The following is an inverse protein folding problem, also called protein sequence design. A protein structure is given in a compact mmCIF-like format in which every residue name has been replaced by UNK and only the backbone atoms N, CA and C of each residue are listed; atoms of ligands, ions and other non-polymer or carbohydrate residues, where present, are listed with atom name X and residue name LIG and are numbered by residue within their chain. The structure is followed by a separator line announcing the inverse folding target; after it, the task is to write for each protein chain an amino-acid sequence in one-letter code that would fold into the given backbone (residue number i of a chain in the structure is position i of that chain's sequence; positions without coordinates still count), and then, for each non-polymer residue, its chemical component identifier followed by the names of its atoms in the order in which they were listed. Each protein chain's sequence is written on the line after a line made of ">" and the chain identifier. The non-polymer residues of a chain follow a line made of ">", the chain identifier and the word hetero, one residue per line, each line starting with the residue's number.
data_IF_376958533508
#
_entry.id   IF_376958533508
#
_cell.length_a   1.000
_cell.length_b   1.000
_cell.length_c   1.000
_cell.angle_alpha   90.00
_cell.angle_beta   90.00
_cell.angle_gamma   90.00
#
_symmetry.space_group_name_H-M   'P 1'
#
loop_
_entity.id
_entity.type
_entity.pdbx_description
1 polymer ?
#
# COMPACT_ATOMS: atom_id res chain seq x y z
N UNK A 1 21.85 6.22 -8.59
CA UNK A 1 22.06 7.17 -7.98
C UNK A 1 23.36 7.97 -7.99
N UNK A 2 23.57 9.19 -7.76
CA UNK A 2 25.07 10.05 -7.63
C UNK A 2 25.08 10.36 -6.23
N UNK A 3 25.85 10.17 -5.60
CA UNK A 3 26.69 10.62 -4.03
C UNK A 3 28.01 11.42 -4.78
N UNK A 4 27.71 12.33 -3.84
CA UNK A 4 28.93 13.51 -3.08
C UNK A 4 29.84 12.71 -2.46
N UNK A 5 30.83 13.70 -2.31
CA UNK A 5 31.87 12.98 -1.25
C UNK A 5 31.50 13.00 0.07
N UNK A 6 30.48 14.00 0.36
CA UNK A 6 30.14 14.31 1.99
C UNK A 6 28.92 13.12 2.14
N UNK A 7 28.57 12.64 0.75
CA UNK A 7 27.40 11.94 1.36
C UNK A 7 27.45 10.89 1.79
N UNK A 8 29.10 10.46 0.51
CA UNK A 8 29.83 9.33 1.09
C UNK A 8 30.38 8.94 2.72
N UNK A 9 31.06 10.30 2.62
CA UNK A 9 31.51 9.97 4.19
C UNK A 9 30.78 9.88 5.41
N UNK A 10 28.97 10.60 5.26
CA UNK A 10 28.37 10.12 6.18
C UNK A 10 27.83 9.32 6.11
N UNK A 11 27.45 8.43 5.04
CA UNK A 11 27.23 6.92 5.05
C UNK A 11 28.16 5.97 5.96
N UNK A 12 29.51 6.32 5.04
CA UNK A 12 30.73 5.55 5.81
C UNK A 12 30.67 5.47 7.43
N UNK A 13 31.16 7.07 7.86
CA UNK A 13 30.23 6.94 9.19
C UNK A 13 29.23 6.43 9.86
N UNK A 14 27.96 6.38 9.25
CA UNK A 14 27.46 5.22 9.70
C UNK A 14 27.19 4.10 10.01
N UNK A 15 28.08 3.43 8.51
CA UNK A 15 28.13 1.85 8.72
C UNK A 15 29.19 1.67 9.05
N UNK A 16 30.34 2.43 9.77
CA UNK A 16 30.96 1.97 10.73
C UNK A 16 30.65 2.15 12.09
N UNK A 17 29.73 2.93 12.67
CA UNK A 17 28.74 2.33 14.01
C UNK A 17 28.22 1.61 13.77
N UNK A 18 27.17 1.00 12.96
CA UNK A 18 26.71 -0.17 12.70
C UNK A 18 27.15 -1.38 13.37
N UNK A 19 28.71 -1.38 12.34
CA UNK A 19 29.43 -2.44 12.63
C UNK A 19 29.55 -2.76 14.04
N UNK A 20 29.41 -1.62 14.47
CA UNK A 20 30.46 -1.66 16.34
C UNK A 20 28.61 -2.20 17.28
N UNK A 21 27.79 -1.81 16.20
CA UNK A 21 26.34 -2.00 17.75
C UNK A 21 25.42 -3.28 16.83
N UNK A 22 26.05 -4.08 16.14
CA UNK A 22 25.86 -5.21 15.28
C UNK A 22 26.66 -6.17 14.33
N UNK A 23 27.24 -6.86 15.09
CA UNK A 23 28.44 -7.30 15.08
C UNK A 23 28.12 -8.85 14.08
N UNK A 24 27.04 -8.80 13.92
CA UNK A 24 26.61 -10.35 12.97
C UNK A 24 26.67 -9.77 11.34
N UNK A 25 25.87 -8.92 11.15
CA UNK A 25 25.95 -8.01 9.90
C UNK A 25 27.47 -7.36 9.41
N UNK A 26 28.78 -7.38 9.99
CA UNK A 26 29.69 -6.77 10.37
C UNK A 26 30.35 -6.97 8.58
N UNK A 27 30.51 -7.95 8.40
CA UNK A 27 30.94 -8.26 6.73
C UNK A 27 30.47 -7.62 5.58
N UNK A 28 28.72 -7.13 5.59
CA UNK A 28 27.78 -6.51 4.91
C UNK A 28 27.88 -5.02 5.31
N UNK A 29 28.47 -5.11 6.27
CA UNK A 29 28.94 -3.06 6.25
C UNK A 29 30.42 -2.99 5.77
N UNK A 30 31.50 -3.75 6.10
CA UNK A 30 32.37 -3.79 5.55
C UNK A 30 32.69 -3.36 3.58
N UNK A 31 31.79 -4.25 3.17
CA UNK A 31 31.70 -4.03 2.02
C UNK A 31 30.43 -3.12 1.17
N UNK A 32 29.97 -2.43 1.87
CA UNK A 32 29.35 -0.87 1.72
C UNK A 32 30.30 0.11 1.88
N UNK A 33 31.17 -0.05 3.11
CA UNK A 33 32.30 1.22 3.60
C UNK A 33 33.20 0.95 2.58
N UNK A 34 33.80 -0.32 1.80
CA UNK A 34 34.27 -0.43 0.63
C UNK A 34 34.01 0.56 -0.38
N UNK A 35 32.83 0.31 -1.03
CA UNK A 35 32.23 0.42 -2.18
C UNK A 35 31.92 2.43 -2.02
N UNK A 36 31.77 2.36 -0.56
CA UNK A 36 31.53 3.65 -1.03
C UNK A 36 33.19 4.71 -0.68
N UNK A 37 34.34 4.19 0.01
CA UNK A 37 35.68 4.74 0.36
C UNK A 37 36.07 4.83 -1.12
N UNK A 38 35.70 3.76 -2.01
CA UNK A 38 36.70 3.61 -3.92
C UNK A 38 35.75 4.40 -4.28
N UNK A 39 34.59 4.81 -3.99
CA UNK A 39 33.56 5.48 -5.43
C UNK A 39 33.12 4.03 -6.47
N UNK A 40 33.22 3.42 -6.10
CA UNK A 40 32.56 2.17 -6.74
C UNK A 40 30.99 2.19 -7.51
N UNK A 41 30.95 3.49 -8.14
CA UNK A 41 29.27 4.20 -8.68
C UNK A 41 28.57 3.33 -9.06
N UNK A 42 28.80 1.84 -9.67
CA UNK A 42 28.42 1.37 -9.82
C UNK A 42 27.43 0.18 -8.87
N UNK A 43 27.50 0.36 -7.55
CA UNK A 43 27.15 -0.32 -6.87
C UNK A 43 25.98 0.47 -6.16
N UNK A 44 26.34 1.69 -6.36
CA UNK A 44 25.58 3.01 -5.32
C UNK A 44 23.82 2.37 -4.71
N UNK A 45 23.29 1.57 -6.06
CA UNK A 45 22.30 1.06 -6.30
C UNK A 45 21.94 0.10 -4.83
N UNK A 46 22.66 -0.71 -4.93
CA UNK A 46 22.25 -1.92 -3.79
C UNK A 46 22.50 -1.20 -2.21
N UNK A 47 22.64 0.02 -2.35
CA UNK A 47 23.00 1.12 -0.98
C UNK A 47 21.16 0.69 -0.47
N UNK A 48 20.63 1.09 -1.69
CA UNK A 48 19.00 1.77 -1.14
C UNK A 48 18.47 0.58 -1.96
N UNK A 49 18.85 -0.50 -2.29
CA UNK A 49 18.02 -1.19 -3.42
C UNK A 49 16.52 -2.20 -2.42
N UNK A 50 16.65 -2.18 -0.97
CA UNK A 50 15.95 -1.84 0.21
C UNK A 50 14.67 -1.54 0.14
N UNK A 51 14.60 0.12 0.11
CA UNK A 51 13.93 0.96 0.22
C UNK A 51 12.92 0.66 -1.41
N UNK A 52 11.70 0.89 -0.98
CA UNK A 52 10.64 0.71 -1.84
C UNK A 52 10.95 2.56 -2.72
N UNK A 53 10.35 2.36 -4.04
CA UNK A 53 10.13 3.66 -4.65
C UNK A 53 8.76 4.63 -3.92
N UNK A 54 9.24 5.52 -4.05
CA UNK A 54 8.29 6.60 -3.57
C UNK A 54 6.73 6.23 -3.94
N UNK A 55 5.90 6.18 -2.71
CA UNK A 55 4.56 6.63 -3.40
C UNK A 55 3.92 7.76 -3.20
N UNK A 56 3.19 8.28 -4.44
CA UNK A 56 2.79 9.81 -4.63
C UNK A 56 1.82 10.10 -3.98
N UNK A 57 1.12 11.13 -3.42
CA UNK A 57 0.44 11.86 -2.76
C UNK A 57 -1.05 11.14 -3.06
N UNK A 58 -1.25 11.39 -4.55
CA UNK A 58 -2.25 11.33 -5.42
C UNK A 58 -2.79 9.47 -5.95
N UNK A 59 -1.60 8.50 -5.73
CA UNK A 59 -1.44 6.82 -5.14
C UNK A 59 -2.03 6.85 -3.81
N UNK A 60 -1.41 7.33 -2.61
CA UNK A 60 -1.78 7.65 -1.46
C UNK A 60 -3.13 7.53 -1.55
N UNK A 61 -3.49 8.70 -2.03
CA UNK A 61 -4.84 9.59 -1.54
C UNK A 61 -6.09 8.66 -2.53
N UNK A 62 -5.75 7.75 -3.95
CA UNK A 62 -6.53 6.43 -4.43
C UNK A 62 -6.52 5.32 -3.42
N UNK A 63 -5.65 5.30 -2.54
CA UNK A 63 -6.05 4.56 -1.77
C UNK A 63 -7.27 4.40 -0.05
N UNK A 64 -6.93 5.87 0.20
CA UNK A 64 -7.88 5.86 1.39
C UNK A 64 -9.22 6.37 0.56
N UNK A 65 -9.32 7.03 -0.62
CA UNK A 65 -10.72 7.08 -1.14
C UNK A 65 -11.16 5.89 -1.35
N UNK A 66 -10.77 4.55 -1.61
CA UNK A 66 -10.74 3.16 -1.81
C UNK A 66 -11.63 2.66 -0.18
N UNK A 67 -10.66 2.56 0.70
CA UNK A 67 -11.12 2.04 1.64
C UNK A 67 -12.25 3.05 2.09
N UNK A 68 -12.27 4.65 2.17
CA UNK A 68 -13.21 4.98 2.39
C UNK A 68 -14.51 4.67 1.88
N UNK A 69 -15.10 4.21 0.61
CA UNK A 69 -16.02 3.75 0.09
C UNK A 69 -16.19 2.21 0.46
N UNK A 70 -15.08 1.39 1.08
CA UNK A 70 -15.28 -0.33 1.73
C UNK A 70 -15.98 0.09 3.16
N UNK A 71 -15.35 1.61 3.52
CA UNK A 71 -16.07 1.93 4.95
C UNK A 71 -17.99 2.19 4.73
N UNK A 72 -17.90 2.73 3.94
CA UNK A 72 -19.17 3.44 3.65
C UNK A 72 -20.22 2.04 3.21
N UNK A 73 -19.76 1.02 2.74
CA UNK A 73 -20.32 -0.54 2.31
C UNK A 73 -20.57 -1.05 3.29
N UNK A 74 -19.48 -1.09 4.49
CA UNK A 74 -19.82 -2.09 5.54
C UNK A 74 -20.73 -1.53 6.87
N UNK A 75 -21.01 -0.02 6.99
CA UNK A 75 -21.86 0.74 7.71
C UNK A 75 -23.13 0.32 7.31
N UNK A 76 -23.13 0.39 5.42
CA UNK A 76 -24.66 0.68 4.83
C UNK A 76 -24.92 -1.03 5.16
N UNK A 77 -24.16 -2.24 5.19
CA UNK A 77 -24.00 -3.68 5.27
C UNK A 77 -25.13 -3.97 6.54
N UNK A 78 -23.83 -3.69 7.40
CA UNK A 78 -24.49 -3.63 9.23
C UNK A 78 -25.60 -3.00 9.71
N UNK A 79 -26.29 -1.83 8.97
CA UNK A 79 -27.64 -1.91 8.78
C UNK A 79 -28.99 -1.92 7.91
N UNK A 80 -28.50 -3.13 7.22
CA UNK A 80 -29.19 -3.68 6.15
C UNK A 80 -29.09 -4.61 5.86
N UNK A 81 -29.04 -5.77 7.11
CA UNK A 81 -28.32 -7.07 6.82
C UNK A 81 -29.33 -8.10 5.95
N UNK A 82 -30.33 -7.44 5.45
CA UNK A 82 -31.36 -8.47 4.86
C UNK A 82 -30.89 -8.34 3.22
N UNK A 83 -30.21 -7.14 2.69
CA UNK A 83 -29.57 -6.59 1.56
C UNK A 83 -28.56 -7.64 1.15
N UNK A 84 -29.37 -8.41 0.30
CA UNK A 84 -28.30 -9.77 -0.11
C UNK A 84 -27.83 -9.62 -1.11
N UNK A 85 -28.45 -8.51 -1.75
CA UNK A 85 -27.33 -8.71 -3.58
C UNK A 85 -26.21 -7.10 -3.18
N UNK A 86 -26.29 -6.41 -2.25
CA UNK A 86 -25.23 -5.80 -1.81
C UNK A 86 -24.03 -6.60 -0.94
N UNK A 87 -25.12 -7.79 -0.21
CA UNK A 87 -23.53 -8.36 0.48
C UNK A 87 -22.80 -9.32 -0.19
N UNK A 88 -23.68 -10.13 -1.23
CA UNK A 88 -23.07 -11.18 -2.05
C UNK A 88 -22.68 -10.68 -3.36
N UNK A 89 -22.91 -9.14 -3.48
CA UNK A 89 -21.67 -8.73 -4.83
C UNK A 89 -20.69 -9.12 -4.84
N UNK A 90 -20.01 -9.37 -6.06
CA UNK A 90 -18.49 -9.54 -6.51
C UNK A 90 -17.87 -8.44 -5.90
N UNK A 91 -18.08 -7.49 -6.06
CA UNK A 91 -17.03 -5.91 -5.22
C UNK A 91 -18.10 -5.75 -4.26
N UNK A 92 -18.54 -6.33 -3.25
CA UNK A 92 -19.24 -5.81 -1.75
C UNK A 92 -18.41 -5.69 -1.01
N UNK A 93 -17.17 -6.57 -1.09
CA UNK A 93 -16.33 -6.41 -0.12
C UNK A 93 -14.80 -5.84 -0.85
N UNK A 94 -14.06 -5.49 0.23
CA UNK A 94 -12.27 -4.85 -0.47
C UNK A 94 -11.80 -6.16 -0.27
N UNK A 95 -11.29 -6.60 -1.77
CA UNK A 95 -10.83 -7.48 -2.38
C UNK A 95 -9.23 -7.50 -2.31
N UNK A 96 -8.53 -6.03 -1.93
CA UNK A 96 -7.16 -5.89 -1.85
C UNK A 96 -6.87 -5.57 -2.90
N UNK A 97 -5.37 -5.54 -3.23
CA UNK A 97 -4.37 -5.15 -4.61
C UNK A 97 -3.50 -6.19 -5.24
N UNK A 98 -2.94 -6.50 -6.24
CA UNK A 98 -2.60 -7.71 -6.92
C UNK A 98 -1.00 -7.64 -6.05
N UNK A 99 -0.35 -8.51 -5.72
CA UNK A 99 0.72 -8.93 -4.90
C UNK A 99 1.80 -8.56 -6.17
N UNK A 100 1.56 -8.96 -6.97
CA UNK A 100 2.53 -8.77 -8.07
C UNK A 100 2.98 -7.65 -9.11
N UNK A 101 1.52 -6.42 -9.11
CA UNK A 101 1.62 -5.73 -10.14
C UNK A 101 0.81 -4.41 -9.05
N UNK A 102 0.40 -4.70 -8.21
CA UNK A 102 0.12 -3.32 -7.43
C UNK A 102 0.58 -3.10 -5.89
N UNK A 103 1.82 -4.19 -5.15
CA UNK A 103 2.24 -4.23 -4.42
C UNK A 103 2.18 -2.91 -3.61
N UNK A 104 2.70 -1.79 -4.04
CA UNK A 104 2.61 -0.11 -3.24
C UNK A 104 1.47 -0.20 -2.27
N UNK A 105 0.46 -0.19 -3.62
CA UNK A 105 -0.97 -0.54 -2.74
C UNK A 105 -1.68 -0.83 -2.07
N UNK A 106 -0.70 -2.52 -2.22
CA UNK A 106 -1.51 -3.37 -0.98
C UNK A 106 -0.14 -2.69 0.30
N UNK A 107 1.08 -2.65 -0.03
CA UNK A 107 1.66 -2.35 1.33
C UNK A 107 1.08 -0.85 2.45
N UNK A 108 0.75 0.08 1.51
CA UNK A 108 0.25 1.18 2.12
C UNK A 108 -0.93 0.44 2.39
N UNK A 109 -1.94 -0.27 1.98
CA UNK A 109 -3.09 -0.75 2.81
C UNK A 109 -3.12 -1.33 3.95
N UNK A 110 -2.02 -2.72 4.15
CA UNK A 110 -2.02 -2.78 5.04
C UNK A 110 -0.82 -2.08 6.31
N UNK A 111 -0.24 -1.18 6.42
CA UNK A 111 0.00 -0.03 7.02
C UNK A 111 -0.56 0.89 7.47
N UNK A 112 -1.92 1.07 6.80
CA UNK A 112 -3.03 2.12 7.56
C UNK A 112 -3.83 0.59 8.55
N UNK A 113 -3.49 -0.71 7.87
CA UNK A 113 -4.66 -1.06 8.91
C UNK A 113 -4.00 -1.62 10.11
N UNK A 114 -2.66 -2.04 10.13
CA UNK A 114 -2.16 -2.89 10.64
C UNK A 114 -1.25 -1.96 11.61
N UNK A 115 -0.91 -1.17 10.96
CA UNK A 115 -0.02 -0.14 11.91
C UNK A 115 -0.43 1.02 12.50
N UNK A 116 -1.53 2.24 11.67
CA UNK A 116 -2.16 3.03 11.90
C UNK A 116 -3.06 2.81 12.87
N UNK A 117 -3.67 1.30 12.53
CA UNK A 117 -5.19 0.90 13.32
C UNK A 117 -6.75 1.83 12.63
N UNK A 118 -5.89 2.22 11.22
CA UNK A 118 -7.04 2.85 10.19
C UNK A 118 -8.27 1.68 9.69
N UNK A 119 -9.55 1.92 9.30
CA UNK A 119 -10.03 0.24 8.10
C UNK A 119 -10.30 -0.58 8.92
N UNK A 120 -9.87 -0.62 10.37
CA UNK A 120 -10.03 -2.22 11.30
C UNK A 120 -11.24 -3.13 10.70
N UNK A 121 -12.10 -2.26 10.44
CA UNK A 121 -13.69 -3.21 10.02
C UNK A 121 -13.01 -3.89 8.46
N UNK A 122 -12.08 -3.98 7.66
CA UNK A 122 -11.89 -4.54 6.93
C UNK A 122 -11.15 -5.46 7.32
N UNK A 123 -10.91 -6.15 8.24
CA UNK A 123 -10.25 -6.88 9.03
C UNK A 123 -10.73 -8.55 8.30
N UNK A 124 -12.10 -8.16 8.75
CA UNK A 124 -13.03 -9.59 8.51
C UNK A 124 -12.71 -10.42 7.15
N UNK A 125 -11.79 -9.07 6.21
CA UNK A 125 -12.19 -10.19 4.94
C UNK A 125 -10.31 -10.31 4.48
N UNK A 126 -9.49 -10.31 5.73
CA UNK A 126 -8.02 -10.83 5.19
C UNK A 126 -7.58 -11.94 5.14
N UNK A 127 -8.65 -13.34 5.81
CA UNK A 127 -8.03 -14.50 5.93
C UNK A 127 -8.85 -14.77 4.55
N UNK A 128 -10.00 -14.24 3.65
CA UNK A 128 -10.72 -14.53 2.23
C UNK A 128 -9.61 -13.87 1.57
N UNK A 129 -8.81 -13.37 1.64
CA UNK A 129 -7.73 -12.34 0.49
C UNK A 129 -6.35 -12.55 0.23
N UNK A 130 -5.74 -13.25 1.27
CA UNK A 130 -4.81 -13.77 1.46
C UNK A 130 -3.82 -12.81 1.94
N UNK A 131 -3.97 -12.17 2.69
CA UNK A 131 -3.99 -10.54 3.98
C UNK A 131 -3.76 -9.64 2.52
N UNK A 132 -5.52 -9.21 1.63
CA UNK A 132 -5.65 -8.32 1.06
C UNK A 132 -4.77 -8.37 0.25
N UNK A 133 -4.12 -9.31 -1.06
CA UNK A 133 -3.80 -10.12 -2.19
C UNK A 133 -5.16 -10.48 -3.00
N UNK A 134 -5.44 -9.67 -4.06
CA UNK A 134 -6.32 -10.30 -4.90
C UNK A 134 -6.65 -10.95 -5.79
N UNK A 135 -4.89 -11.25 -6.61
CA UNK A 135 -4.34 -12.20 -6.75
C UNK A 135 -4.60 -11.70 -8.65
N UNK A 136 -5.14 -10.50 -8.68
CA UNK A 136 -5.24 -10.17 -10.12
C UNK A 136 -5.79 -8.51 -9.92
N UNK A 137 -5.30 -7.46 -11.14
CA UNK A 137 -5.11 -6.52 -11.21
C UNK A 137 -6.51 -5.86 -11.02
N UNK A 138 -6.90 -4.86 -9.82
CA UNK A 138 -8.15 -4.22 -9.51
C UNK A 138 -8.03 -2.69 -9.56
N UNK A 139 -6.80 -1.65 -10.05
CA UNK A 139 -6.69 -0.95 -9.52
C UNK A 139 -7.72 0.31 -10.92
N UNK A 140 -7.55 -0.23 -11.86
CA UNK A 140 -8.92 0.29 -13.08
C UNK A 140 -10.29 0.39 -12.57
N UNK A 141 -11.07 -0.71 -11.99
CA UNK A 141 -11.99 -1.07 -11.55
C UNK A 141 -12.14 -0.06 -10.27
N UNK A 142 -11.38 0.07 -9.48
CA UNK A 142 -10.94 0.92 -7.83
C UNK A 142 -11.19 2.64 -8.56
N UNK A 143 -10.58 3.56 -9.34
CA UNK A 143 -10.55 3.99 -10.15
C UNK A 143 -12.28 4.47 -10.80
N UNK A 144 -12.60 3.22 -11.06
CA UNK A 144 -13.65 3.54 -11.65
C UNK A 144 -15.44 3.59 -10.63
N UNK A 145 -14.82 3.44 -9.50
CA UNK A 145 -15.78 2.91 -8.46
C UNK A 145 -15.59 4.19 -7.81
N UNK A 146 -14.29 5.23 -7.80
CA UNK A 146 -14.31 6.41 -7.17
C UNK A 146 -14.54 7.45 -7.87
N UNK A 147 -14.80 7.21 -9.65
CA UNK A 147 -15.25 8.31 -10.70
C UNK A 147 -16.81 8.22 -10.25
N UNK A 148 -17.20 7.14 -10.29
CA UNK A 148 -18.75 7.04 -9.82
C UNK A 148 -19.07 7.56 -8.40
N UNK A 149 -18.48 7.54 -7.51
CA UNK A 149 -18.62 7.91 -6.01
C UNK A 149 -18.27 9.70 -5.69
N UNK A 150 -17.79 9.98 -7.03
CA UNK A 150 -17.50 11.74 -7.23
C UNK A 150 -18.42 12.38 -7.66
N UNK A 151 -19.05 11.37 -9.03
CA UNK A 151 -20.44 11.80 -9.96
C UNK A 151 -21.22 11.91 -8.48
N UNK A 152 -21.36 10.76 -7.86
CA UNK A 152 -22.87 11.16 -6.93
C UNK A 152 -22.65 11.83 -5.63
N UNK A 153 -21.39 13.25 -5.86
CA UNK A 153 -20.72 13.77 -4.63
C UNK A 153 -20.55 13.27 -2.99
N UNK A 154 -19.68 12.18 -3.20
CA UNK A 154 -19.15 11.44 -2.39
C UNK A 154 -20.59 10.44 -1.50
N UNK A 155 -21.80 10.67 -2.13
CA UNK A 155 -22.65 10.21 -1.20
C UNK A 155 -22.85 8.47 -1.40
N UNK A 156 -22.32 7.81 -0.32
CA UNK A 156 -22.44 6.10 -0.17
C UNK A 156 -23.66 6.03 1.01
N UNK A 157 -24.83 7.11 1.18
CA UNK A 157 -25.84 6.69 2.09
C UNK A 157 -27.34 5.72 1.77
N UNK A 158 -27.45 5.75 0.22
CA UNK A 158 -28.34 5.08 -0.10
C UNK A 158 -27.92 3.60 -1.11
N UNK A 159 -29.00 3.06 -1.07
CA UNK A 159 -28.36 1.56 -1.34
C UNK A 159 -28.33 1.61 -3.46
N UNK A 160 -28.88 2.41 -3.80
CA UNK A 160 -29.07 2.76 -5.35
C UNK A 160 -27.38 3.38 -5.31
N UNK A 161 -26.72 4.34 -4.82
CA UNK A 161 -25.60 4.99 -4.78
C UNK A 161 -24.54 3.69 -4.47
N UNK A 162 -24.64 2.92 -3.40
CA UNK A 162 -23.52 2.00 -3.35
C UNK A 162 -23.46 0.90 -4.60
N UNK A 163 -25.11 0.47 -5.26
CA UNK A 163 -25.13 -0.54 -6.24
C UNK A 163 -24.13 0.33 -7.25
N UNK A 164 -24.71 1.48 -8.15
CA UNK A 164 -24.09 2.19 -9.12
C UNK A 164 -22.57 2.02 -8.54
N UNK A 165 -21.81 2.24 -7.74
CA UNK A 165 -20.70 2.44 -7.74
C UNK A 165 -19.84 0.93 -7.62
N UNK A 166 -20.26 0.37 -6.98
CA UNK A 166 -20.44 -1.41 -7.40
C UNK A 166 -20.35 -1.91 -8.74
N UNK A 167 -21.21 -1.32 -10.14
CA UNK A 167 -21.01 -1.53 -10.84
C UNK A 167 -20.64 -0.63 -11.97
N UNK A 168 -19.66 0.48 -11.43
CA UNK A 168 -18.75 1.16 -12.26
C UNK A 168 -17.67 0.35 -13.03
N UNK A 169 -17.75 0.54 -14.57
CA UNK A 169 -17.08 -0.49 -15.31
C UNK A 169 -15.84 -0.08 -15.67
#
# INVERSE_FOLDING_TARGET
>A
MELTKKDRLMLINQYEILKVLDNDNKKFYDELIEILKNGFEMFYSNIVEWLSEDMSHDAGQLVLDILSIYRGIETYKRNNPSDDEIANHYWGYFKGFDGNNEYAYRNFTLFLIEIQEKFTEQNIYKAKTDSFNSHGITLDKYKNMIEQWNNIEKDISTRENILSILEAG
#
